data_IF_142919264365
#
_entry.id   IF_142919264365
#
_cell.length_a   1.000
_cell.length_b   1.000
_cell.length_c   1.000
_cell.angle_alpha   90.00
_cell.angle_beta   90.00
_cell.angle_gamma   90.00
#
_symmetry.space_group_name_H-M   'P 1'
#
loop_
_entity.id
_entity.type
_entity.pdbx_description
1 polymer ?
#
# COMPACT_ATOMS: atom_id res chain seq x y z
N UNK A 1 -43.95 -101.70 -23.53
CA UNK A 1 -42.33 -101.07 -23.37
C UNK A 1 -42.38 -99.69 -23.58
N UNK A 2 -41.82 -98.95 -23.01
CA UNK A 2 -41.17 -97.64 -23.06
C UNK A 2 -41.98 -96.20 -23.26
N UNK A 3 -42.04 -95.25 -22.46
CA UNK A 3 -40.96 -94.30 -22.05
C UNK A 3 -41.76 -93.42 -21.25
N UNK A 4 -41.03 -93.08 -19.97
CA UNK A 4 -40.21 -92.38 -18.82
C UNK A 4 -39.93 -91.23 -20.03
N UNK A 5 -40.16 -90.16 -18.96
CA UNK A 5 -40.49 -88.61 -18.94
C UNK A 5 -38.73 -87.88 -19.21
N UNK A 6 -38.85 -87.04 -19.62
CA UNK A 6 -37.55 -85.60 -19.59
C UNK A 6 -37.58 -84.42 -19.93
N UNK A 7 -38.06 -83.77 -19.11
CA UNK A 7 -38.35 -82.48 -19.34
C UNK A 7 -36.69 -81.96 -20.09
N UNK A 8 -36.24 -80.98 -20.49
CA UNK A 8 -35.28 -80.65 -20.76
C UNK A 8 -34.95 -78.94 -20.62
N UNK A 9 -34.71 -78.47 -19.95
CA UNK A 9 -34.29 -77.10 -19.81
C UNK A 9 -33.44 -76.21 -20.64
N UNK A 10 -33.74 -75.51 -21.41
CA UNK A 10 -32.66 -74.74 -22.09
C UNK A 10 -32.01 -73.67 -21.15
N UNK A 11 -30.92 -73.80 -20.98
CA UNK A 11 -30.33 -72.53 -19.78
C UNK A 11 -30.22 -71.07 -20.71
N UNK A 12 -30.44 -70.02 -20.52
CA UNK A 12 -30.49 -69.09 -20.70
C UNK A 12 -29.47 -68.30 -20.48
N UNK A 13 -28.07 -68.19 -21.04
CA UNK A 13 -26.94 -67.35 -20.63
C UNK A 13 -26.97 -66.17 -20.90
N UNK A 14 -27.01 -65.46 -19.55
CA UNK A 14 -26.98 -63.93 -19.30
C UNK A 14 -25.90 -63.61 -19.38
N UNK A 15 -25.05 -63.13 -20.63
CA UNK A 15 -24.22 -62.26 -20.52
C UNK A 15 -24.50 -60.58 -19.53
N UNK A 16 -23.61 -60.59 -18.62
CA UNK A 16 -23.58 -59.58 -17.82
C UNK A 16 -22.42 -58.57 -18.71
N UNK A 17 -23.15 -57.64 -19.78
CA UNK A 17 -22.51 -56.57 -20.17
C UNK A 17 -21.69 -55.85 -19.04
N UNK A 18 -20.69 -55.98 -18.46
CA UNK A 18 -20.28 -54.51 -17.71
C UNK A 18 -20.46 -53.24 -18.64
N UNK A 19 -20.95 -52.59 -18.89
CA UNK A 19 -20.89 -51.24 -19.06
C UNK A 19 -19.95 -50.18 -18.61
N UNK A 20 -18.71 -50.16 -18.93
CA UNK A 20 -17.97 -49.46 -18.19
C UNK A 20 -18.72 -48.18 -18.20
N UNK A 21 -19.07 -47.71 -17.42
CA UNK A 21 -19.53 -45.87 -16.75
C UNK A 21 -18.15 -44.72 -17.62
N UNK A 22 -19.09 -44.34 -18.46
CA UNK A 22 -18.36 -42.90 -19.01
C UNK A 22 -17.46 -42.56 -17.64
N UNK A 23 -16.24 -42.74 -17.41
CA UNK A 23 -15.55 -41.37 -16.13
C UNK A 23 -15.46 -40.33 -16.78
N UNK A 24 -16.11 -39.59 -15.54
CA UNK A 24 -16.46 -38.10 -16.11
C UNK A 24 -14.65 -38.03 -15.88
N UNK A 25 -14.20 -37.43 -16.77
CA UNK A 25 -13.10 -36.69 -16.34
C UNK A 25 -13.16 -35.58 -14.94
N UNK A 26 -13.24 -35.08 -14.14
CA UNK A 26 -12.95 -34.30 -13.25
C UNK A 26 -12.76 -33.05 -14.13
N UNK A 27 -13.65 -31.65 -13.84
CA UNK A 27 -13.16 -30.79 -14.56
C UNK A 27 -11.49 -30.51 -14.12
N UNK A 28 -10.89 -30.15 -15.43
CA UNK A 28 -9.28 -30.13 -14.85
C UNK A 28 -9.36 -29.09 -13.99
N UNK A 29 -8.95 -29.39 -12.78
CA UNK A 29 -8.97 -28.46 -11.30
C UNK A 29 -7.82 -27.14 -12.20
N UNK A 30 -8.44 -26.27 -11.77
CA UNK A 30 -8.12 -25.27 -12.31
C UNK A 30 -6.69 -24.99 -12.03
N UNK A 31 -5.86 -24.56 -13.11
CA UNK A 31 -4.49 -24.49 -12.92
C UNK A 31 -4.02 -23.32 -12.24
N UNK A 32 -3.81 -23.59 -10.79
CA UNK A 32 -3.84 -22.24 -9.54
C UNK A 32 -2.91 -21.26 -10.71
N UNK A 33 -3.15 -20.86 -11.16
CA UNK A 33 -2.43 -19.12 -11.68
C UNK A 33 -1.24 -19.21 -10.21
N UNK A 34 0.12 -19.55 -10.48
CA UNK A 34 1.10 -19.21 -9.43
C UNK A 34 0.17 -17.63 -8.89
N UNK A 35 0.60 -17.35 -7.50
CA UNK A 35 0.37 -16.55 -6.80
C UNK A 35 1.43 -15.45 -7.73
N UNK A 36 0.53 -14.17 -8.07
CA UNK A 36 1.31 -12.92 -8.52
C UNK A 36 2.97 -12.35 -7.56
N UNK A 37 3.92 -12.05 -7.70
CA UNK A 37 4.29 -11.80 -6.88
C UNK A 37 4.57 -10.11 -6.78
N UNK A 38 3.31 -9.72 -7.83
CA UNK A 38 3.10 -7.99 -7.48
C UNK A 38 2.36 -7.52 -6.65
N UNK A 39 2.86 -6.65 -6.13
CA UNK A 39 1.41 -6.19 -5.01
C UNK A 39 0.88 -5.06 -5.96
N UNK A 40 -0.04 -4.39 -5.41
CA UNK A 40 -1.33 -3.46 -6.36
C UNK A 40 -1.49 -2.61 -5.00
N UNK A 41 -1.34 -0.91 -4.98
CA UNK A 41 -2.30 -0.10 -4.77
C UNK A 41 -2.99 0.63 -5.37
N UNK A 42 -4.28 0.92 -4.47
CA UNK A 42 -5.48 1.39 -4.61
C UNK A 42 -5.68 2.92 -3.92
N UNK A 43 -6.57 3.66 -4.13
CA UNK A 43 -7.55 4.58 -3.11
C UNK A 43 -8.64 5.27 -3.92
N UNK A 44 -9.51 5.86 -3.14
CA UNK A 44 -10.29 6.72 -3.92
C UNK A 44 -10.54 6.55 -5.27
N UNK A 45 -9.87 6.93 -5.92
CA UNK A 45 -10.23 6.93 -7.75
C UNK A 45 -10.64 5.00 -8.34
N UNK A 46 -10.18 4.10 -7.39
CA UNK A 46 -11.04 2.97 -7.72
C UNK A 46 -12.16 2.60 -6.69
N UNK A 47 -12.60 3.42 -6.13
CA UNK A 47 -13.58 3.11 -5.06
C UNK A 47 -15.19 2.54 -6.03
N UNK A 48 -15.93 1.64 -5.56
CA UNK A 48 -17.15 1.68 -6.79
C UNK A 48 -16.68 0.02 -7.50
N UNK A 49 -15.17 0.03 -7.90
CA UNK A 49 -14.70 -0.79 -8.75
C UNK A 49 -14.29 -2.19 -8.49
N UNK A 50 -14.19 -3.43 -9.25
CA UNK A 50 -13.85 -4.71 -8.71
C UNK A 50 -12.27 -4.61 -9.02
N UNK A 51 -11.69 -4.65 -7.44
CA UNK A 51 -10.10 -4.99 -7.66
C UNK A 51 -9.61 -6.41 -7.30
N UNK A 52 -8.74 -6.77 -8.40
CA UNK A 52 -8.12 -7.85 -9.01
C UNK A 52 -7.55 -8.47 -7.70
N UNK A 53 -7.87 -10.06 -7.63
CA UNK A 53 -7.37 -10.63 -6.83
C UNK A 53 -6.21 -11.12 -7.66
N UNK A 54 -5.44 -12.40 -5.89
CA UNK A 54 -3.88 -12.49 -6.46
C UNK A 54 -3.32 -12.32 -5.67
N UNK A 55 -3.01 -10.54 -5.94
CA UNK A 55 -1.36 -10.23 -5.46
C UNK A 55 -0.62 -10.48 -4.10
N UNK A 56 0.57 -10.20 -4.57
CA UNK A 56 1.30 -10.31 -3.20
C UNK A 56 1.05 -9.51 -2.01
N UNK A 57 0.74 -8.68 -2.52
CA UNK A 57 0.56 -7.91 -0.98
C UNK A 57 -0.61 -6.10 -1.66
N UNK A 58 -1.01 -5.63 -0.62
CA UNK A 58 -1.87 -4.61 -0.96
C UNK A 58 -1.12 -3.38 -0.38
N UNK A 59 -1.76 -2.42 -0.50
CA UNK A 59 -0.73 -1.11 -0.27
C UNK A 59 -2.47 0.13 -0.19
N UNK A 60 -2.84 1.02 0.81
CA UNK A 60 -4.06 1.21 0.72
C UNK A 60 -3.92 2.60 1.04
N UNK A 61 -4.45 3.81 0.08
CA UNK A 61 -4.29 5.21 0.43
C UNK A 61 -5.21 5.28 1.53
N UNK A 62 -5.22 5.88 2.74
CA UNK A 62 -5.70 6.23 4.21
C UNK A 62 -5.98 7.84 3.52
N UNK A 63 -6.02 8.61 3.06
CA UNK A 63 -5.91 9.77 2.55
C UNK A 63 -7.24 10.29 1.15
N UNK A 64 -7.94 10.65 0.77
CA UNK A 64 -8.68 11.19 -0.75
C UNK A 64 -8.16 11.47 -1.47
N UNK A 65 -6.71 11.73 -1.32
CA UNK A 65 -5.94 12.81 -2.73
C UNK A 65 -5.65 13.95 -2.46
N UNK A 66 -5.80 14.23 -0.77
CA UNK A 66 -5.54 15.47 -0.39
C UNK A 66 -4.71 14.86 1.19
N UNK A 67 -4.03 15.59 1.42
CA UNK A 67 -3.75 15.51 3.51
C UNK A 67 -4.59 15.69 4.28
N UNK A 68 -5.87 16.27 3.76
CA UNK A 68 -6.66 16.42 4.53
C UNK A 68 -8.11 15.31 4.41
N UNK A 69 -8.21 14.96 3.42
CA UNK A 69 -9.39 14.12 3.10
C UNK A 69 -8.90 12.66 3.66
N UNK A 70 -10.32 12.27 3.56
CA UNK A 70 -10.60 10.38 3.71
C UNK A 70 -10.43 9.68 2.74
N UNK A 71 -10.37 8.87 2.45
CA UNK A 71 -10.52 8.02 1.35
C UNK A 71 -11.89 6.84 1.92
N UNK A 72 -13.08 7.56 0.67
CA UNK A 72 -13.92 7.05 1.07
C UNK A 72 -14.63 5.39 1.05
N UNK A 73 -14.00 4.65 0.09
CA UNK A 73 -13.72 3.09 0.16
C UNK A 73 -12.78 2.61 1.14
N UNK A 74 -11.96 3.00 1.85
CA UNK A 74 -10.67 2.40 2.93
C UNK A 74 -11.29 1.31 3.78
N UNK A 75 -11.72 1.47 4.25
CA UNK A 75 -13.12 0.02 4.57
C UNK A 75 -12.43 -1.14 3.50
N UNK A 76 -13.08 -1.22 2.58
CA UNK A 76 -13.42 -1.99 1.75
C UNK A 76 -12.18 -2.04 1.26
N UNK A 77 -11.10 -1.60 1.27
CA UNK A 77 -10.17 -1.67 0.50
C UNK A 77 -8.62 -2.54 1.31
N UNK A 78 -8.88 -2.26 2.97
CA UNK A 78 -8.54 -2.32 3.39
C UNK A 78 -8.99 -3.82 3.37
N UNK A 79 -10.36 -4.41 3.92
CA UNK A 79 -10.64 -5.75 3.53
C UNK A 79 -10.29 -6.24 2.21
N UNK A 80 -10.12 -5.89 1.00
CA UNK A 80 -9.41 -6.45 0.10
C UNK A 80 -8.08 -6.96 0.04
N UNK A 81 -7.26 -5.97 0.88
CA UNK A 81 -5.74 -5.79 1.20
C UNK A 81 -5.19 -6.83 1.67
N UNK A 82 -6.46 -6.89 2.94
CA UNK A 82 -6.27 -8.42 3.79
C UNK A 82 -5.67 -9.73 3.18
N UNK A 83 -6.53 -9.80 2.12
CA UNK A 83 -6.74 -10.88 1.45
C UNK A 83 -5.41 -11.57 0.51
N UNK A 84 -4.37 -10.69 0.40
CA UNK A 84 -3.43 -10.88 -0.43
C UNK A 84 -2.32 -11.98 0.10
N UNK A 85 -1.69 -12.89 -0.96
CA UNK A 85 -1.34 -14.13 -0.63
C UNK A 85 -0.16 -14.19 -0.01
N UNK A 86 0.64 -12.84 0.45
CA UNK A 86 2.21 -12.76 0.50
C UNK A 86 3.27 -13.62 0.18
N UNK A 87 2.85 -13.69 -1.05
CA UNK A 87 3.92 -14.04 -1.57
C UNK A 87 5.30 -13.48 -2.12
N UNK A 88 5.80 -12.81 -1.46
CA UNK A 88 7.10 -11.80 -0.87
C UNK A 88 7.32 -11.53 0.10
N UNK A 89 8.51 -10.83 0.77
CA UNK A 89 8.91 -10.10 1.81
C UNK A 89 8.07 -9.15 2.48
N UNK A 90 7.63 -8.32 1.18
CA UNK A 90 6.39 -7.18 1.92
C UNK A 90 5.65 -7.67 2.95
N UNK A 91 5.12 -6.51 3.80
CA UNK A 91 3.94 -6.65 4.47
C UNK A 91 2.77 -7.14 3.48
N UNK A 92 2.05 -7.94 3.94
CA UNK A 92 0.84 -8.12 3.19
C UNK A 92 -0.50 -7.02 3.20
N UNK A 93 -0.24 -6.05 4.14
CA UNK A 93 -1.13 -4.78 4.12
C UNK A 93 -0.37 -3.68 4.47
N UNK A 94 -0.31 -2.46 3.11
CA UNK A 94 0.36 -1.15 3.82
C UNK A 94 -0.74 -0.69 3.21
N UNK A 95 0.13 1.20 3.86
CA UNK A 95 -0.26 1.90 4.06
C UNK A 95 0.17 3.13 3.53
N UNK A 96 -0.62 4.07 2.66
CA UNK A 96 0.27 5.43 1.93
C UNK A 96 -0.89 6.32 2.80
N UNK A 97 -0.15 7.57 2.80
CA UNK A 97 -1.14 9.07 2.95
C UNK A 97 -0.22 10.39 2.03
N UNK A 98 -1.43 10.66 1.39
CA UNK A 98 -0.77 12.19 0.65
C UNK A 98 -0.27 13.19 1.77
N UNK A 99 0.85 13.52 1.37
CA UNK A 99 1.27 14.71 2.05
C UNK A 99 1.18 15.90 1.81
N UNK A 100 1.83 16.94 2.49
CA UNK A 100 1.33 18.53 2.21
C UNK A 100 1.73 19.57 3.27
N UNK A 101 2.39 20.63 2.64
CA UNK A 101 2.87 21.50 3.06
C UNK A 101 2.27 22.95 2.77
N UNK A 102 1.38 23.51 3.24
CA UNK A 102 0.87 24.70 2.83
C UNK A 102 0.91 25.81 3.35
N UNK A 103 2.26 26.05 4.47
CA UNK A 103 3.48 27.25 4.69
C UNK A 103 2.28 28.21 5.71
N UNK A 104 1.52 27.90 6.38
CA UNK A 104 0.81 28.99 6.62
C UNK A 104 -0.06 29.92 5.73
N UNK A 105 -0.70 29.32 4.61
CA UNK A 105 -1.30 30.23 3.58
C UNK A 105 -2.84 30.28 3.90
N UNK A 106 -3.05 30.75 4.97
CA UNK A 106 -4.56 31.41 5.61
C UNK A 106 -5.05 29.76 5.60
N UNK A 107 -4.35 28.90 5.88
CA UNK A 107 -4.51 27.17 6.18
C UNK A 107 -5.28 27.02 7.64
N UNK A 108 -6.30 26.63 7.55
CA UNK A 108 -7.29 26.32 8.75
C UNK A 108 -6.52 25.09 9.88
N UNK A 109 -6.11 24.61 9.20
CA UNK A 109 -5.85 23.22 9.68
C UNK A 109 -4.37 23.86 9.96
N UNK A 110 -3.63 24.76 10.05
CA UNK A 110 -1.96 25.18 10.28
C UNK A 110 -2.21 25.31 11.95
N UNK A 111 -1.42 25.26 12.50
CA UNK A 111 -0.92 25.05 13.97
C UNK A 111 -0.44 26.12 14.85
N UNK A 112 -1.05 26.49 15.88
CA UNK A 112 -0.77 27.43 16.57
C UNK A 112 0.06 27.44 17.77
N UNK A 113 0.31 25.72 17.93
CA UNK A 113 1.24 25.57 19.67
C UNK A 113 1.63 24.40 18.78
N UNK A 114 3.23 24.40 19.79
CA UNK A 114 3.35 22.04 19.62
C UNK A 114 3.08 21.39 20.14
N UNK A 115 2.98 20.59 20.12
CA UNK A 115 3.40 19.18 20.80
C UNK A 115 4.67 19.06 21.49
N UNK A 116 5.22 18.28 22.98
CA UNK A 116 6.72 18.31 23.13
C UNK A 116 7.43 17.64 22.22
N UNK A 117 8.58 17.99 22.36
CA UNK A 117 9.53 17.29 21.80
C UNK A 117 9.70 17.38 20.21
N UNK A 118 8.93 18.66 19.60
CA UNK A 118 9.37 19.20 18.29
C UNK A 118 10.74 19.44 18.25
N UNK A 119 11.26 19.04 17.42
CA UNK A 119 13.09 19.38 17.21
C UNK A 119 13.18 20.89 16.67
N UNK A 120 12.66 21.66 16.19
CA UNK A 120 12.44 22.71 15.83
C UNK A 120 12.22 23.63 16.57
N UNK A 121 11.77 23.14 17.93
CA UNK A 121 10.92 24.47 18.95
C UNK A 121 9.71 24.32 19.05
N UNK A 122 9.16 25.64 19.61
CA UNK A 122 8.00 25.86 20.00
C UNK A 122 7.00 26.22 18.32
N UNK A 123 5.93 25.90 17.99
CA UNK A 123 4.99 26.75 17.22
C UNK A 123 4.27 27.40 18.23
N UNK A 124 4.10 28.92 17.26
CA UNK A 124 3.32 29.86 17.40
C UNK A 124 2.91 30.15 16.32
N UNK A 125 2.36 29.92 15.75
CA UNK A 125 1.12 30.16 14.67
C UNK A 125 1.90 30.70 13.28
N UNK A 126 3.59 30.89 13.37
CA UNK A 126 4.05 31.28 12.44
C UNK A 126 4.63 30.35 11.15
N UNK A 127 4.71 30.55 9.88
CA UNK A 127 5.22 29.85 8.85
C UNK A 127 6.75 29.76 9.28
N UNK A 128 7.32 28.84 10.54
CA UNK A 128 8.29 28.34 10.94
C UNK A 128 8.19 26.86 10.18
N UNK A 129 9.64 26.44 10.45
CA UNK A 129 9.98 24.99 10.71
C UNK A 129 9.27 24.29 11.75
N UNK A 130 9.21 24.91 12.69
CA UNK A 130 8.65 24.42 13.89
C UNK A 130 7.03 23.93 13.86
N UNK A 131 6.36 25.02 12.95
CA UNK A 131 4.83 24.98 12.91
C UNK A 131 4.96 24.20 11.47
N UNK A 132 5.81 24.26 10.77
CA UNK A 132 5.18 22.98 9.55
C UNK A 132 5.91 21.38 10.43
N UNK A 133 6.95 21.47 10.80
CA UNK A 133 6.57 19.56 11.99
C UNK A 133 5.88 19.19 12.20
N UNK A 134 4.89 20.52 13.29
CA UNK A 134 3.91 20.48 14.03
C UNK A 134 2.40 19.63 12.74
N UNK A 135 2.31 20.81 12.02
CA UNK A 135 1.78 20.65 10.97
C UNK A 135 1.71 18.48 10.19
N UNK A 136 2.97 18.48 10.16
CA UNK A 136 2.86 17.08 9.51
C UNK A 136 2.67 16.03 10.79
N UNK A 137 2.85 15.97 11.98
CA UNK A 137 2.84 15.62 13.04
C UNK A 137 0.88 15.65 13.16
N UNK A 138 0.54 16.65 13.30
CA UNK A 138 -0.90 16.90 13.51
C UNK A 138 -1.58 15.82 12.17
N UNK A 139 -1.11 15.97 11.14
CA UNK A 139 -1.65 15.33 9.47
C UNK A 139 -1.63 13.50 10.27
N UNK A 140 -0.31 13.10 10.26
CA UNK A 140 -0.62 12.02 10.77
C UNK A 140 -1.37 11.40 12.07
N UNK A 141 -0.95 12.28 13.28
CA UNK A 141 -2.48 11.78 14.22
C UNK A 141 -3.70 11.61 13.67
N UNK A 142 -4.24 12.29 12.94
CA UNK A 142 -5.58 12.84 12.13
C UNK A 142 -5.95 11.46 11.13
N UNK A 143 -4.59 11.06 10.43
CA UNK A 143 -4.60 9.91 9.54
C UNK A 143 -5.09 8.63 10.25
N UNK A 144 -4.21 8.36 11.29
CA UNK A 144 -4.34 7.07 12.41
C UNK A 144 -5.67 7.15 12.87
N UNK A 145 -5.70 8.65 13.88
CA UNK A 145 -6.98 8.21 14.87
C UNK A 145 -8.61 8.45 14.26
N UNK A 146 -8.25 8.90 13.41
CA UNK A 146 -9.63 9.82 12.44
C UNK A 146 -10.35 9.01 11.23
N UNK A 147 -9.11 8.71 10.42
CA UNK A 147 -9.48 8.14 9.25
C UNK A 147 -9.18 6.34 9.28
N UNK A 148 -7.73 5.97 9.80
CA UNK A 148 -7.55 4.77 9.23
C UNK A 148 -7.99 3.82 10.31
N UNK A 149 -7.80 4.22 12.10
CA UNK A 149 -8.37 3.14 12.81
C UNK A 149 -10.14 2.32 12.88
N UNK A 150 -10.63 4.03 12.79
CA UNK A 150 -12.45 3.86 12.35
C UNK A 150 -12.81 3.02 11.15
N UNK A 151 -11.98 2.75 9.94
CA UNK A 151 -11.78 1.92 8.70
C UNK A 151 -11.49 0.62 8.99
N UNK A 152 -10.39 0.88 9.99
CA UNK A 152 -9.81 -0.78 9.97
C UNK A 152 -10.97 -2.13 10.95
N UNK A 153 -11.29 -0.98 11.81
CA UNK A 153 -12.54 -1.50 12.61
C UNK A 153 -13.44 -2.26 11.88
N UNK A 154 -13.93 -1.25 10.91
CA UNK A 154 -15.31 -1.80 9.75
C UNK A 154 -14.39 -3.00 9.14
N UNK A 155 -13.48 -2.65 8.69
CA UNK A 155 -13.19 -3.74 7.69
C UNK A 155 -12.86 -5.26 8.51
N UNK A 156 -12.65 -4.75 10.16
CA UNK A 156 -12.13 -5.99 10.80
C UNK A 156 -10.83 -6.50 10.20
N UNK A 157 -9.89 -5.86 10.25
CA UNK A 157 -8.37 -5.87 10.46
C UNK A 157 -7.56 -5.38 11.46
N UNK A 158 -6.43 -5.60 11.74
CA UNK A 158 -5.90 -5.22 12.58
C UNK A 158 -5.77 -3.17 12.79
N UNK A 159 -6.32 -2.34 13.99
CA UNK A 159 -6.02 -1.18 14.33
C UNK A 159 -5.17 -0.98 14.51
N UNK A 160 -4.32 -1.48 15.03
CA UNK A 160 -2.97 -1.17 15.52
C UNK A 160 -2.16 -0.45 14.54
N UNK A 161 -1.57 0.89 14.65
CA UNK A 161 -0.51 1.37 13.54
C UNK A 161 0.24 0.97 13.53
N UNK A 162 0.77 0.25 14.33
CA UNK A 162 3.08 -0.60 14.84
C UNK A 162 2.70 -1.74 13.66
N UNK A 163 1.34 -2.31 12.93
CA UNK A 163 1.25 -3.25 12.45
C UNK A 163 1.40 -3.40 10.81
N UNK A 164 1.74 -1.99 10.45
CA UNK A 164 2.21 -1.75 9.42
C UNK A 164 2.95 -0.68 8.82
N UNK A 165 3.44 -0.48 7.63
CA UNK A 165 3.95 0.23 6.86
C UNK A 165 3.56 1.67 6.46
N UNK A 166 4.14 2.65 6.89
CA UNK A 166 3.27 3.81 6.20
C UNK A 166 3.92 4.46 5.16
N UNK A 167 3.55 4.32 3.84
CA UNK A 167 4.14 5.44 3.08
C UNK A 167 3.82 7.13 2.86
N UNK A 168 5.27 7.43 3.07
CA UNK A 168 4.42 9.10 3.08
C UNK A 168 4.69 9.21 1.18
N UNK A 169 3.53 10.16 0.70
CA UNK A 169 3.26 9.65 -0.83
C UNK A 169 4.03 11.98 -0.57
N UNK A 170 4.76 11.55 -1.38
CA UNK A 170 5.38 12.80 -1.76
C UNK A 170 5.89 12.92 -3.53
N UNK A 171 4.74 13.61 -3.98
CA UNK A 171 4.11 14.08 -5.40
C UNK A 171 3.96 15.03 -5.39
N UNK A 172 4.57 16.44 -6.65
CA UNK A 172 4.09 17.56 -6.96
C UNK A 172 2.86 18.24 -7.38
N UNK A 173 2.19 17.05 -7.14
CA UNK A 173 0.52 17.33 -7.43
C UNK A 173 -0.02 17.46 -5.80
N UNK A 174 0.32 17.33 -4.72
CA UNK A 174 0.06 17.59 -3.56
C UNK A 174 0.58 18.93 -3.31
N UNK A 175 -0.34 19.54 -2.50
CA UNK A 175 -0.17 20.94 -1.98
C UNK A 175 1.56 21.37 -1.15
N UNK A 176 2.16 21.78 -1.17
CA UNK A 176 3.62 22.19 -1.52
C UNK A 176 3.62 23.29 -1.55
N UNK A 177 4.50 24.46 -0.02
CA UNK A 177 5.33 25.29 -0.52
C UNK A 177 6.04 25.24 -1.49
N UNK A 178 5.47 26.61 -2.46
CA UNK A 178 5.88 26.51 -3.95
C UNK A 178 7.29 27.39 -4.05
N UNK A 179 8.36 27.96 -4.87
CA UNK A 179 9.13 28.78 -4.81
C UNK A 179 10.50 28.12 -4.94
N UNK A 180 10.89 26.91 -4.73
CA UNK A 180 11.87 25.54 -5.17
C UNK A 180 13.03 25.90 -4.23
N UNK A 181 13.06 27.37 -3.32
CA UNK A 181 14.20 27.66 -2.49
C UNK A 181 14.84 26.77 -1.63
N UNK A 182 15.99 26.56 -0.88
CA UNK A 182 16.05 25.73 -0.01
C UNK A 182 15.30 25.77 1.56
N UNK A 183 14.97 27.22 1.80
CA UNK A 183 13.93 27.10 3.03
C UNK A 183 12.40 26.53 2.45
N UNK A 184 12.13 26.84 1.64
CA UNK A 184 11.10 25.72 1.08
C UNK A 184 10.72 24.05 1.42
N UNK A 185 12.02 24.22 0.61
CA UNK A 185 12.44 22.63 0.44
C UNK A 185 12.62 22.28 2.42
N UNK A 186 13.42 22.80 3.20
CA UNK A 186 13.69 22.71 4.60
C UNK A 186 11.68 22.74 5.35
N UNK A 187 11.15 23.55 4.69
CA UNK A 187 9.68 23.52 5.49
C UNK A 187 8.87 22.36 4.85
N UNK A 188 8.98 21.58 3.75
CA UNK A 188 8.55 20.31 3.31
C UNK A 188 8.84 19.15 3.83
N UNK A 189 10.28 19.49 4.07
CA UNK A 189 11.21 18.13 5.06
C UNK A 189 10.64 18.09 6.46
N UNK A 190 10.24 19.11 7.18
CA UNK A 190 10.14 19.15 8.04
C UNK A 190 8.37 19.00 8.46
N UNK A 191 7.61 19.15 8.00
CA UNK A 191 6.50 18.16 7.56
C UNK A 191 6.76 16.64 7.51
N UNK A 192 7.12 16.33 6.39
CA UNK A 192 7.50 14.91 6.57
C UNK A 192 8.12 14.10 7.43
N UNK A 193 8.92 14.93 8.14
CA UNK A 193 9.69 14.76 9.41
C UNK A 193 8.58 14.02 10.84
N UNK A 194 7.75 15.01 10.34
CA UNK A 194 6.60 15.04 12.00
C UNK A 194 5.58 14.54 11.60
N UNK A 195 5.01 14.20 10.63
CA UNK A 195 4.55 13.04 9.63
C UNK A 195 5.03 11.38 10.94
N UNK A 196 6.46 11.36 10.08
CA UNK A 196 7.52 10.60 10.36
C UNK A 196 7.70 10.42 12.14
N UNK A 197 7.63 10.98 12.74
CA UNK A 197 7.64 11.20 14.13
C UNK A 197 6.35 10.82 14.84
N UNK A 198 4.84 11.18 14.70
CA UNK A 198 4.59 10.58 14.73
C UNK A 198 4.25 9.06 14.69
N UNK A 199 3.71 8.82 13.29
CA UNK A 199 3.92 7.26 13.08
C UNK A 199 4.81 6.32 13.95
N UNK A 200 5.98 6.74 14.14
CA UNK A 200 7.30 5.79 14.64
C UNK A 200 6.70 5.72 16.08
N UNK A 201 5.98 7.22 16.97
CA UNK A 201 5.75 6.85 18.17
C UNK A 201 4.37 6.15 18.39
N UNK A 202 3.92 5.74 17.52
CA UNK A 202 2.50 4.67 17.21
C UNK A 202 3.05 3.55 16.97
N UNK A 203 4.43 3.13 16.91
CA UNK A 203 5.35 2.00 16.32
C UNK A 203 4.99 1.44 15.44
N UNK A 204 4.57 2.25 14.48
CA UNK A 204 4.56 2.45 12.62
C UNK A 204 5.79 2.24 11.90
N UNK A 205 6.29 1.45 10.99
CA UNK A 205 7.43 1.43 10.55
C UNK A 205 6.29 2.81 9.26
N UNK A 206 7.73 3.50 8.73
CA UNK A 206 7.40 4.63 7.60
C UNK A 206 8.75 4.56 6.51
N UNK A 207 7.71 4.95 5.28
CA UNK A 207 9.02 4.74 4.21
C UNK A 207 8.37 5.69 3.54
N UNK A 208 9.45 6.14 2.17
CA UNK A 208 9.36 7.53 1.64
C UNK A 208 8.67 6.78 0.03
N UNK A 209 7.71 7.76 -0.29
CA UNK A 209 7.22 6.90 -1.90
C UNK A 209 7.26 8.65 -2.68
N UNK A 210 8.47 8.78 -3.75
CA UNK A 210 8.43 9.89 -4.50
C UNK A 210 9.45 9.36 -5.96
N UNK A 211 9.42 10.23 -6.51
CA UNK A 211 10.55 9.95 -8.01
C UNK A 211 11.74 10.89 -7.41
N UNK A 212 13.30 10.48 -7.89
CA UNK A 212 13.78 11.41 -7.37
C UNK A 212 14.15 12.47 -7.94
N UNK A 213 13.14 13.00 -8.88
CA UNK A 213 12.94 14.31 -9.48
C UNK A 213 12.29 15.02 -8.90
N UNK A 214 10.87 14.46 -8.26
CA UNK A 214 9.97 14.92 -7.41
C UNK A 214 10.51 15.51 -6.25
N UNK A 215 11.13 14.38 -5.71
CA UNK A 215 11.86 14.62 -4.31
C UNK A 215 12.66 15.62 -4.15
N UNK A 216 13.78 15.95 -5.03
CA UNK A 216 14.63 16.96 -5.59
C UNK A 216 14.15 18.23 -5.34
N UNK A 217 12.71 18.29 -5.95
CA UNK A 217 11.85 20.05 -5.92
C UNK A 217 11.25 19.96 -4.52
N UNK A 218 10.53 18.98 -3.70
CA UNK A 218 9.74 19.00 -2.78
C UNK A 218 10.67 19.24 -1.42
N UNK A 219 11.30 18.07 -1.59
CA UNK A 219 12.42 18.41 -0.26
C UNK A 219 13.38 18.03 -0.60
N UNK A 220 14.23 18.00 -1.64
CA UNK A 220 15.60 18.17 -1.44
C UNK A 220 16.77 17.37 -0.48
N UNK A 221 17.77 18.29 -0.24
CA UNK A 221 18.96 16.83 0.63
C UNK A 221 18.29 16.92 2.37
N UNK A 222 18.39 15.95 2.27
CA UNK A 222 17.88 15.32 3.31
C UNK A 222 19.47 15.19 4.48
N UNK A 223 19.19 15.90 5.69
CA UNK A 223 20.67 15.87 6.48
C UNK A 223 20.53 14.46 7.72
N UNK A 224 21.75 13.64 7.67
CA UNK A 224 21.94 12.80 7.85
C UNK A 224 21.57 13.10 9.36
N UNK A 225 20.99 13.40 10.62
CA UNK A 225 20.46 13.22 11.33
C UNK A 225 18.93 13.93 11.50
N UNK A 226 18.03 13.81 10.62
CA UNK A 226 16.90 13.46 9.90
C UNK A 226 16.32 11.92 10.13
N UNK A 227 15.18 12.39 11.16
CA UNK A 227 15.12 10.85 11.11
C UNK A 227 13.87 10.56 9.73
N UNK A 228 14.46 10.95 8.54
CA UNK A 228 14.27 11.04 7.47
C UNK A 228 14.92 9.78 6.31
N UNK A 229 16.33 9.96 7.10
CA UNK A 229 17.41 9.00 6.72
C UNK A 229 17.06 7.33 7.16
N UNK A 230 17.86 6.59 6.34
CA UNK A 230 17.86 5.35 6.23
C UNK A 230 16.36 4.69 6.14
N UNK A 231 15.26 5.44 5.51
CA UNK A 231 14.28 4.72 5.12
C UNK A 231 14.08 4.12 4.07
N UNK A 232 13.09 2.66 4.32
CA UNK A 232 12.81 2.12 2.84
C UNK A 232 12.02 3.11 2.10
N UNK A 233 12.32 3.10 0.97
CA UNK A 233 11.86 4.17 -0.33
C UNK A 233 11.04 3.33 -1.35
N UNK A 234 9.96 3.62 -1.46
CA UNK A 234 9.20 3.56 -2.34
C UNK A 234 8.77 4.24 -3.76
N UNK A 235 9.68 3.59 -5.23
CA UNK A 235 9.70 4.60 -6.28
C UNK A 235 9.05 3.66 -7.69
N UNK A 236 8.02 5.34 -7.94
CA UNK A 236 7.66 5.35 -8.73
C UNK A 236 7.83 5.80 -10.16
N UNK A 237 6.86 5.57 -11.07
CA UNK A 237 7.56 6.70 -12.24
C UNK A 237 7.73 5.51 -13.78
N UNK A 238 7.79 3.64 -13.18
CA UNK A 238 7.64 2.87 -14.41
C UNK A 238 7.00 2.75 -15.60
N UNK A 239 6.58 2.40 -16.54
CA UNK A 239 5.69 1.92 -17.47
C UNK A 239 5.56 0.42 -17.70
N UNK A 240 6.26 -0.07 -17.28
CA UNK A 240 6.33 -1.29 -17.43
C UNK A 240 7.26 -1.96 -16.24
N UNK A 241 6.92 -3.64 -16.07
CA UNK A 241 7.23 -4.40 -14.44
C UNK A 241 9.04 -4.15 -14.72
N UNK A 242 9.63 -4.61 -15.87
CA UNK A 242 11.00 -4.77 -16.57
C UNK A 242 11.41 -3.03 -15.86
N UNK A 243 10.99 -2.29 -15.88
CA UNK A 243 10.90 -0.72 -15.40
C UNK A 243 11.34 -0.77 -13.93
N UNK A 244 9.99 -0.90 -13.41
CA UNK A 244 10.13 -1.59 -11.70
C UNK A 244 11.30 -2.06 -11.31
N UNK A 245 11.14 -3.27 -11.83
CA UNK A 245 12.62 -4.07 -11.60
C UNK A 245 13.82 -3.24 -11.65
N UNK A 246 13.92 -2.45 -12.69
CA UNK A 246 15.66 -1.64 -12.52
C UNK A 246 15.57 0.00 -11.70
N UNK A 247 14.22 -0.09 -11.73
CA UNK A 247 13.90 0.97 -10.56
C UNK A 247 14.82 0.54 -9.25
N UNK A 248 14.50 -0.60 -8.57
CA UNK A 248 15.01 -1.20 -7.67
C UNK A 248 16.35 -0.84 -6.71
N UNK A 249 17.10 0.04 -8.20
CA UNK A 249 18.76 0.27 -7.76
C UNK A 249 19.11 1.40 -8.32
N UNK A 250 17.93 2.24 -8.55
CA UNK A 250 18.12 3.56 -8.25
C UNK A 250 18.78 4.37 -7.26
N UNK A 251 19.37 5.30 -6.81
CA UNK A 251 19.93 6.07 -6.19
C UNK A 251 18.93 6.56 -5.08
N UNK A 252 19.58 6.18 -4.00
CA UNK A 252 18.05 6.92 -2.65
C UNK A 252 17.51 8.41 -2.90
N UNK A 253 16.67 8.47 -2.06
CA UNK A 253 15.64 9.82 -1.80
C UNK A 253 16.41 10.63 -0.75
N UNK A 254 17.04 9.86 0.30
CA UNK A 254 17.55 10.13 1.59
C UNK A 254 19.04 9.55 1.84
N UNK A 255 19.99 9.85 2.57
CA UNK A 255 21.06 8.99 3.01
C UNK A 255 20.92 7.80 3.81
N UNK A 256 21.63 6.73 3.44
CA UNK A 256 21.21 5.17 4.02
C UNK A 256 20.09 4.67 3.75
N UNK A 257 19.17 5.65 2.88
CA UNK A 257 18.05 4.54 2.39
C UNK A 257 18.15 3.44 1.61
N UNK A 258 16.90 2.62 1.58
CA UNK A 258 16.67 1.20 0.31
C UNK A 258 15.67 1.44 -0.47
N UNK A 259 15.74 1.12 -1.32
CA UNK A 259 14.33 1.01 -2.71
C UNK A 259 13.90 -0.12 -1.81
N UNK A 260 12.98 -0.64 -1.49
CA UNK A 260 12.34 -1.81 -1.18
C UNK A 260 10.91 -2.09 -1.68
N UNK A 261 10.57 -0.96 -2.75
CA UNK A 261 9.52 -1.19 -3.30
C UNK A 261 9.77 -0.20 -4.52
N UNK A 262 9.08 -0.74 -5.84
CA UNK A 262 9.14 0.07 -7.36
C UNK A 262 7.61 0.10 -8.21
N UNK A 263 7.34 1.24 -8.34
CA UNK A 263 6.12 0.81 -8.66
C UNK A 263 5.79 0.83 -10.48
N UNK A 264 4.65 0.29 -10.81
CA UNK A 264 4.33 0.54 -12.51
C UNK A 264 3.26 0.69 -12.81
N UNK A 265 2.97 1.23 -14.15
CA UNK A 265 1.42 1.66 -14.41
C UNK A 265 1.17 0.63 -15.44
N UNK A 266 0.10 0.00 -15.42
CA UNK A 266 -0.39 -1.16 -16.34
C UNK A 266 -2.09 -1.11 -16.45
N UNK A 267 -2.25 -0.84 -17.39
CA UNK A 267 -4.42 -1.44 -17.76
C UNK A 267 -4.76 -0.23 -17.09
N UNK A 268 -4.14 0.60 -16.21
CA UNK A 268 -4.78 2.16 -15.58
C UNK A 268 -5.07 1.66 -13.95
N UNK A 269 -4.25 0.43 -13.20
CA UNK A 269 -3.90 0.39 -12.32
C UNK A 269 -2.30 0.55 -11.99
N UNK A 270 -2.16 0.51 -10.67
CA UNK A 270 -0.41 0.77 -10.39
C UNK A 270 -0.42 -0.67 -10.04
N UNK A 271 0.95 -0.99 -10.26
CA UNK A 271 1.42 -2.54 -9.97
C UNK A 271 2.90 -1.96 -9.03
N UNK A 272 3.47 -3.24 -8.20
CA UNK A 272 4.14 -2.52 -7.12
C UNK A 272 5.25 -4.41 -7.62
N UNK A 273 6.57 -3.84 -7.67
CA UNK A 273 7.30 -4.78 -7.64
C UNK A 273 8.71 -4.77 -5.82
N UNK A 274 8.54 -6.15 -5.43
CA UNK A 274 9.42 -5.81 -4.16
C UNK A 274 10.84 -6.08 -4.94
N UNK A 275 11.44 -4.96 -4.36
CA UNK A 275 12.70 -5.14 -4.32
C UNK A 275 14.00 -5.79 -2.98
N UNK A 276 12.68 -6.17 -2.40
CA UNK A 276 13.43 -7.10 -1.06
C UNK A 276 13.10 -8.66 -1.98
N UNK A 277 14.30 -9.16 -1.43
CA UNK A 277 14.21 -10.81 -1.95
C UNK A 277 13.94 -11.59 -0.37
#
# INVERSE_FOLDING_TARGET
MRRAVMTAAAALTLALATAAQPAFAAPPGGKGTAPSTLGIDVSWPQCGTTLPSGQAFGIVGVTGGLATTTNPCLADQLGWAAKSTGATKQAKVQLYVNTANPGGLGTASWPTSSTAGNPYGTCDGSDSLACAWQYGWNRAQEDVDQRFAPAAQTAKVSANPADYVWWLDVELDNTWKTGGTDADRASNRAVLEGMTAHFVSRGGAVGLYATPYQWGQIAGTVPAGSNLAGRDEWHPGARTQRGAERACAEATLAPGGRVSLAQFVSGGLDYNVSCIG
#
